data_IF_170148632360
#
_entry.id   IF_170148632360
#
_cell.length_a   1.000
_cell.length_b   1.000
_cell.length_c   1.000
_cell.angle_alpha   90.00
_cell.angle_beta   90.00
_cell.angle_gamma   90.00
#
_symmetry.space_group_name_H-M   'P 1'
#
loop_
_entity.id
_entity.type
_entity.pdbx_description
1 polymer ?
#
# COMPACT_ATOMS: atom_id res chain seq x y z
N UNK A 1 -7.72 22.92 87.21
CA UNK A 1 -6.31 23.51 86.27
C UNK A 1 -5.72 22.30 86.05
N UNK A 2 -5.31 22.49 84.86
CA UNK A 2 -4.62 22.04 83.51
C UNK A 2 -5.15 21.05 83.15
N UNK A 3 -6.00 20.73 82.23
CA UNK A 3 -6.10 20.13 80.83
C UNK A 3 -4.28 19.19 80.50
N UNK A 4 -4.33 17.55 80.50
CA UNK A 4 -3.90 16.68 79.28
C UNK A 4 -4.58 15.61 78.68
N UNK A 5 -3.91 15.88 77.13
CA UNK A 5 -4.27 15.22 76.40
C UNK A 5 -4.25 13.54 76.46
N UNK A 6 -4.83 12.84 75.92
CA UNK A 6 -4.48 11.10 75.71
C UNK A 6 -5.28 11.37 74.34
N UNK A 7 -4.28 10.87 72.83
CA UNK A 7 -4.07 10.88 71.81
C UNK A 7 -4.89 9.51 71.74
N UNK A 8 -6.45 10.11 70.40
CA UNK A 8 -6.79 8.68 70.18
C UNK A 8 -6.27 8.91 68.80
N UNK A 9 -5.76 7.37 68.62
CA UNK A 9 -5.07 6.41 67.54
C UNK A 9 -5.59 6.28 66.54
N UNK A 10 -6.70 7.26 65.62
CA UNK A 10 -6.88 7.00 64.39
C UNK A 10 -6.88 6.51 63.38
N UNK A 11 -6.68 5.34 63.25
CA UNK A 11 -6.17 4.10 62.02
C UNK A 11 -6.91 4.89 60.81
N UNK A 12 -6.38 5.66 60.12
CA UNK A 12 -6.47 6.11 58.42
C UNK A 12 -6.06 4.71 57.80
N UNK A 13 -7.20 4.60 56.94
CA UNK A 13 -7.09 3.39 55.85
C UNK A 13 -6.88 4.27 54.54
N UNK A 14 -6.03 4.09 54.12
CA UNK A 14 -5.31 4.70 52.87
C UNK A 14 -5.97 3.72 52.03
N UNK A 15 -6.88 4.46 51.49
CA UNK A 15 -7.14 4.04 49.73
C UNK A 15 -6.66 4.29 48.72
N UNK A 16 -5.65 3.57 48.65
CA UNK A 16 -4.61 3.53 46.89
C UNK A 16 -5.77 3.44 46.21
N UNK A 17 -6.28 4.62 45.48
CA UNK A 17 -6.70 5.05 44.36
C UNK A 17 -5.41 4.54 43.38
N UNK A 18 -5.09 3.79 42.96
CA UNK A 18 -4.45 3.07 41.55
C UNK A 18 -4.78 3.98 40.59
N UNK A 19 -4.79 5.15 39.72
CA UNK A 19 -4.69 5.67 38.45
C UNK A 19 -4.10 5.27 37.74
N UNK A 20 -4.75 4.25 37.40
CA UNK A 20 -4.07 3.38 35.93
C UNK A 20 -4.05 4.45 34.95
N UNK A 21 -3.33 4.77 34.21
CA UNK A 21 -3.51 5.80 33.28
C UNK A 21 -2.79 4.61 32.11
N UNK A 22 -3.94 4.29 31.27
CA UNK A 22 -3.61 3.48 30.12
C UNK A 22 -2.82 4.48 28.82
N UNK A 23 -2.19 3.51 28.40
CA UNK A 23 -1.38 4.64 27.20
C UNK A 23 -2.22 4.44 26.13
N UNK A 24 -2.65 5.62 25.63
CA UNK A 24 -2.86 6.31 24.53
C UNK A 24 -2.71 4.98 23.19
N UNK A 25 -4.02 4.83 22.81
CA UNK A 25 -3.92 3.96 21.79
C UNK A 25 -3.18 4.94 20.69
N UNK A 26 -1.94 4.05 20.26
CA UNK A 26 -0.82 4.21 18.80
C UNK A 26 -2.04 4.62 17.26
N UNK A 27 -1.53 6.25 17.35
CA UNK A 27 -2.46 6.14 15.68
C UNK A 27 -2.29 5.17 14.63
N UNK A 28 -0.94 4.42 15.06
CA UNK A 28 -0.66 3.23 14.13
C UNK A 28 -1.69 2.33 13.49
N UNK A 29 -2.30 2.07 14.75
CA UNK A 29 -3.48 0.59 14.13
C UNK A 29 -5.18 1.20 13.80
N UNK A 30 -5.34 2.45 13.20
CA UNK A 30 -6.25 3.05 12.56
C UNK A 30 -6.40 2.98 11.02
N UNK A 31 -4.83 3.27 10.62
CA UNK A 31 -4.67 3.29 9.07
C UNK A 31 -5.07 2.00 8.12
N UNK A 32 -4.63 0.68 9.26
CA UNK A 32 -5.18 -0.43 8.61
C UNK A 32 -6.59 -1.19 8.23
N UNK A 33 -7.72 -0.10 8.78
CA UNK A 33 -9.20 -0.74 8.70
C UNK A 33 -10.09 0.54 7.83
N UNK A 34 -9.60 1.21 7.74
CA UNK A 34 -10.00 2.41 6.73
C UNK A 34 -10.68 1.84 5.83
N UNK A 35 -12.07 1.48 5.32
CA UNK A 35 -12.66 1.73 4.18
C UNK A 35 -12.23 2.68 2.65
N UNK A 36 -11.66 2.06 1.52
CA UNK A 36 -11.62 2.51 1.12
C UNK A 36 -12.55 3.36 0.42
N UNK A 37 -12.00 4.65 0.06
CA UNK A 37 -12.98 6.00 -0.74
C UNK A 37 -14.25 4.75 -1.97
N UNK A 38 -15.33 5.84 -1.89
CA UNK A 38 -16.65 5.18 -3.38
C UNK A 38 -15.29 5.44 -4.40
N UNK A 39 -14.49 6.50 -5.01
CA UNK A 39 -13.25 7.15 -6.28
C UNK A 39 -12.55 6.11 -5.82
N UNK A 40 -11.69 5.59 -4.62
CA UNK A 40 -10.80 4.47 -5.28
C UNK A 40 -11.57 2.93 -5.58
N UNK A 41 -12.62 2.63 -4.42
CA UNK A 41 -13.57 1.83 -5.22
C UNK A 41 -13.71 1.09 -6.63
N UNK A 42 -13.96 3.08 -7.23
CA UNK A 42 -14.37 2.60 -8.92
C UNK A 42 -13.06 2.87 -9.57
N UNK A 43 -11.96 3.19 -8.95
CA UNK A 43 -10.61 2.71 -9.97
C UNK A 43 -10.17 1.59 -9.71
N UNK A 44 -10.18 1.04 -8.45
CA UNK A 44 -10.13 -0.08 -8.22
C UNK A 44 -10.73 -1.49 -9.27
N UNK A 45 -11.99 -1.03 -9.25
CA UNK A 45 -13.17 -2.25 -10.04
C UNK A 45 -12.23 -1.80 -11.89
N UNK A 46 -12.18 -0.29 -12.37
CA UNK A 46 -11.69 -0.40 -13.69
C UNK A 46 -10.24 -1.32 -13.73
N UNK A 47 -9.43 -1.12 -12.90
CA UNK A 47 -7.99 -2.18 -12.78
C UNK A 47 -8.58 -3.47 -12.84
N UNK A 48 -9.51 -4.17 -11.70
CA UNK A 48 -10.32 -5.27 -11.85
C UNK A 48 -10.86 -5.90 -12.97
N UNK A 49 -11.36 -4.75 -14.04
CA UNK A 49 -12.17 -5.12 -14.91
C UNK A 49 -10.82 -5.60 -16.39
N UNK A 50 -9.92 -4.34 -16.14
CA UNK A 50 -8.79 -4.71 -16.92
C UNK A 50 -7.97 -6.38 -16.59
N UNK A 51 -7.80 -6.53 -15.05
CA UNK A 51 -7.61 -8.05 -14.67
C UNK A 51 -7.69 -9.33 -15.35
N UNK A 52 -9.12 -9.15 -14.88
CA UNK A 52 -10.22 -10.37 -15.61
C UNK A 52 -9.84 -10.70 -17.18
N UNK A 53 -9.41 -9.86 -17.78
CA UNK A 53 -9.44 -9.89 -18.96
C UNK A 53 -7.78 -10.46 -19.19
N UNK A 54 -6.66 -9.92 -18.60
CA UNK A 54 -5.43 -10.35 -18.99
C UNK A 54 -4.77 -11.47 -17.85
N UNK A 55 -5.21 -11.44 -17.05
CA UNK A 55 -5.21 -12.41 -15.97
C UNK A 55 -4.56 -13.69 -16.86
N UNK A 56 -3.19 -14.19 -16.16
CA UNK A 56 -2.12 -15.25 -16.39
C UNK A 56 -1.77 -15.05 -17.65
N UNK A 57 -2.03 -13.95 -18.74
CA UNK A 57 -1.16 -13.58 -20.04
C UNK A 57 0.41 -13.49 -19.69
N UNK A 58 1.45 -14.56 -20.15
CA UNK A 58 2.58 -14.65 -19.66
C UNK A 58 3.63 -13.42 -19.80
N UNK A 59 4.35 -13.32 -19.44
CA UNK A 59 5.13 -12.25 -19.43
C UNK A 59 6.52 -12.59 -20.80
N UNK A 60 6.47 -11.68 -21.36
CA UNK A 60 7.39 -11.37 -22.79
C UNK A 60 7.82 -10.01 -22.82
N UNK A 61 9.00 -10.27 -22.61
CA UNK A 61 10.28 -8.87 -22.65
C UNK A 61 9.75 -8.12 -23.92
N UNK A 62 9.29 -7.11 -24.08
CA UNK A 62 8.89 -6.13 -25.00
C UNK A 62 7.31 -6.45 -25.76
N UNK A 63 7.13 -7.79 -25.06
CA UNK A 63 5.38 -8.22 -25.40
C UNK A 63 3.86 -6.85 -24.94
N UNK A 64 3.41 -6.87 -26.02
CA UNK A 64 2.19 -6.15 -25.74
C UNK A 64 0.87 -6.75 -26.17
N UNK A 65 0.62 -7.85 -25.93
CA UNK A 65 -0.42 -8.66 -26.63
C UNK A 65 -1.30 -9.94 -25.38
N UNK A 66 -1.80 -10.38 -25.68
CA UNK A 66 -2.32 -11.72 -25.09
C UNK A 66 -1.58 -13.11 -25.52
N UNK A 67 -0.56 -13.13 -26.26
CA UNK A 67 0.82 -13.70 -25.95
C UNK A 67 1.63 -13.83 -25.38
N UNK A 68 1.77 -12.31 -24.91
CA UNK A 68 2.86 -12.06 -23.88
C UNK A 68 2.57 -10.56 -23.98
N UNK A 69 3.05 -10.43 -22.36
CA UNK A 69 3.09 -8.30 -22.26
C UNK A 69 4.43 -8.41 -21.13
N UNK A 70 4.90 -7.49 -21.53
CA UNK A 70 6.29 -6.95 -20.38
C UNK A 70 5.38 -6.23 -19.07
N UNK A 71 6.12 -5.78 -18.10
CA UNK A 71 5.47 -5.21 -16.82
C UNK A 71 4.95 -3.92 -17.46
N UNK A 72 5.62 -2.76 -18.34
CA UNK A 72 5.65 -1.61 -18.53
C UNK A 72 4.60 -1.36 -19.59
N UNK A 73 4.52 -2.14 -20.56
CA UNK A 73 3.10 -2.50 -21.47
C UNK A 73 2.36 -2.78 -20.81
N UNK A 74 2.16 -3.78 -19.63
CA UNK A 74 1.05 -4.25 -19.16
C UNK A 74 0.03 -2.86 -18.64
N UNK A 75 1.28 -2.10 -17.83
CA UNK A 75 0.93 -0.80 -17.06
C UNK A 75 0.62 0.37 -17.91
N UNK A 76 0.76 0.16 -19.08
CA UNK A 76 0.01 1.05 -20.06
C UNK A 76 -0.94 0.75 -20.53
N UNK A 77 -1.49 -0.53 -20.30
CA UNK A 77 -2.88 -0.73 -20.94
C UNK A 77 -3.53 -1.10 -20.27
N UNK A 78 -3.32 -1.28 -17.92
CA UNK A 78 -3.84 -0.91 -17.57
C UNK A 78 -4.87 0.70 -17.15
N UNK A 79 -3.95 1.37 -17.17
CA UNK A 79 -3.69 3.08 -17.11
C UNK A 79 -4.86 3.41 -18.47
N UNK A 80 -4.27 3.11 -19.50
CA UNK A 80 -5.22 3.70 -20.70
C UNK A 80 -6.54 3.14 -20.53
N UNK A 81 -6.62 1.84 -20.07
CA UNK A 81 -8.42 1.07 -20.06
C UNK A 81 -9.09 1.89 -18.83
N UNK A 82 -8.30 2.36 -17.48
CA UNK A 82 -9.00 2.58 -16.34
C UNK A 82 -8.99 4.24 -16.51
N UNK A 83 -8.34 4.98 -16.93
CA UNK A 83 -8.18 6.43 -17.18
C UNK A 83 -8.12 7.26 -18.36
N UNK A 84 -7.90 6.44 -19.21
CA UNK A 84 -7.57 7.04 -20.89
C UNK A 84 -6.62 7.36 -20.94
N UNK A 85 -5.54 7.62 -19.85
CA UNK A 85 -4.08 8.43 -19.81
C UNK A 85 -2.78 7.70 -20.75
N UNK A 86 -2.29 8.14 -21.28
CA UNK A 86 -1.05 7.54 -21.88
C UNK A 86 0.38 7.75 -21.15
N UNK A 87 0.73 6.51 -21.34
CA UNK A 87 2.02 6.20 -20.17
C UNK A 87 2.84 6.23 -21.16
N UNK A 88 4.18 6.33 -21.03
CA UNK A 88 5.44 6.13 -21.56
C UNK A 88 5.89 4.42 -22.09
N UNK A 89 6.51 3.74 -22.66
CA UNK A 89 6.23 2.48 -23.13
C UNK A 89 7.82 1.95 -22.04
N UNK A 90 8.27 2.67 -21.50
CA UNK A 90 9.62 1.56 -20.63
C UNK A 90 9.02 2.03 -19.21
N UNK A 91 9.22 0.78 -18.50
CA UNK A 91 9.74 1.36 -16.50
C UNK A 91 10.19 2.58 -16.03
N UNK A 92 11.49 3.15 -16.69
CA UNK A 92 12.26 4.11 -16.42
C UNK A 92 11.74 5.22 -16.70
N UNK A 93 10.54 5.36 -17.92
CA UNK A 93 10.13 6.81 -18.34
C UNK A 93 9.04 6.82 -17.52
N UNK A 94 8.20 5.59 -17.41
CA UNK A 94 7.00 5.92 -16.27
C UNK A 94 7.23 6.02 -15.18
N UNK A 95 8.48 5.55 -14.55
CA UNK A 95 8.88 6.32 -13.30
C UNK A 95 9.44 7.73 -13.17
N UNK A 96 9.54 8.93 -13.72
CA UNK A 96 9.54 9.84 -14.23
C UNK A 96 8.12 10.68 -14.33
N UNK A 97 7.26 10.09 -14.43
CA UNK A 97 5.69 10.68 -14.78
C UNK A 97 5.23 10.82 -13.29
N UNK A 98 4.31 11.92 -14.12
CA UNK A 98 3.27 12.61 -12.13
C UNK A 98 4.47 12.88 -11.24
N UNK A 99 4.21 12.59 -10.17
CA UNK A 99 4.27 13.33 -8.75
C UNK A 99 5.03 12.07 -7.69
N UNK A 100 5.90 12.35 -7.27
CA UNK A 100 5.57 11.01 -6.25
C UNK A 100 5.08 11.18 -5.09
N UNK A 101 4.83 9.62 -4.56
CA UNK A 101 4.02 9.78 -3.23
C UNK A 101 4.86 9.04 -2.17
N UNK A 102 4.21 9.25 -0.80
CA UNK A 102 5.02 8.79 0.15
C UNK A 102 4.01 7.47 0.47
N UNK A 103 4.82 6.40 0.78
CA UNK A 103 4.37 5.01 1.02
C UNK A 103 2.77 4.94 1.81
N UNK A 104 2.55 5.93 2.55
CA UNK A 104 1.52 5.61 3.27
C UNK A 104 0.13 6.64 2.83
N UNK A 105 0.81 7.19 1.88
CA UNK A 105 -0.22 8.55 1.14
C UNK A 105 -0.36 7.36 -0.14
N UNK A 106 -0.60 6.23 -0.83
CA UNK A 106 -0.30 5.45 -1.68
C UNK A 106 -1.79 5.22 -1.48
N UNK A 107 -2.67 5.21 -2.55
CA UNK A 107 -3.68 5.29 -3.32
C UNK A 107 -3.90 4.19 -4.08
N UNK A 108 -5.46 3.77 -4.59
CA UNK A 108 -5.49 2.81 -5.59
C UNK A 108 -5.07 3.48 -6.86
N UNK A 109 -4.49 2.66 -8.22
CA UNK A 109 -4.32 3.49 -9.54
C UNK A 109 -2.99 4.70 -9.10
N UNK A 110 -2.07 4.56 -8.02
CA UNK A 110 -0.88 4.91 -8.08
C UNK A 110 0.32 3.98 -8.71
N UNK A 111 1.18 4.29 -9.26
CA UNK A 111 2.16 3.48 -9.98
C UNK A 111 3.12 2.77 -9.06
N UNK A 112 3.49 1.70 -8.86
CA UNK A 112 4.82 1.59 -7.96
C UNK A 112 5.67 0.41 -8.07
N UNK A 113 6.97 1.26 -8.41
CA UNK A 113 8.29 0.98 -8.60
C UNK A 113 9.33 -0.23 -7.99
N UNK A 114 9.79 -0.64 -8.40
CA UNK A 114 10.81 -1.71 -7.97
C UNK A 114 12.23 -1.62 -8.45
N UNK A 115 13.37 -2.22 -8.07
CA UNK A 115 14.78 -2.25 -8.44
C UNK A 115 14.88 -3.75 -7.95
N UNK A 116 14.32 -4.55 -8.98
CA UNK A 116 14.41 -5.98 -9.05
C UNK A 116 15.53 -6.72 -9.22
N UNK A 117 16.81 -5.94 -9.63
CA UNK A 117 18.07 -6.40 -9.93
C UNK A 117 18.73 -4.60 -10.07
N UNK A 118 20.09 -4.84 -10.04
CA UNK A 118 20.92 -3.84 -10.07
C UNK A 118 20.73 -3.08 -11.93
N UNK A 119 20.16 -3.52 -12.45
CA UNK A 119 19.64 -3.30 -13.81
C UNK A 119 18.36 -2.93 -14.14
N UNK A 120 17.47 -4.05 -13.59
CA UNK A 120 16.34 -4.06 -14.20
C UNK A 120 15.43 -3.39 -13.05
N UNK A 121 14.52 -2.70 -13.52
CA UNK A 121 13.22 -2.14 -13.11
C UNK A 121 11.76 -2.53 -13.06
N UNK A 122 11.17 -2.80 -12.54
CA UNK A 122 9.56 -3.11 -12.29
C UNK A 122 8.81 -2.45 -11.95
N UNK A 123 7.08 -2.50 -12.38
CA UNK A 123 6.21 -1.20 -12.45
C UNK A 123 4.90 -2.55 -12.45
N UNK A 124 3.87 -1.75 -11.36
CA UNK A 124 2.88 -2.49 -11.34
C UNK A 124 1.62 -1.54 -10.64
N UNK A 125 0.57 -1.32 -10.78
CA UNK A 125 -0.26 -0.44 -10.24
C UNK A 125 -1.07 -0.57 -9.10
N UNK A 126 -0.72 0.35 -7.72
CA UNK A 126 -1.21 0.05 -6.78
C UNK A 126 -2.78 -0.14 -6.11
N UNK A 127 -3.46 -1.25 -5.48
CA UNK A 127 -5.01 -1.60 -5.85
C UNK A 127 -5.21 -1.29 -4.33
N UNK A 128 -4.50 -0.29 -3.15
CA UNK A 128 -4.88 -0.45 -1.65
C UNK A 128 -4.70 -1.56 -1.08
N UNK A 129 -4.72 -1.88 0.30
CA UNK A 129 -4.52 -3.19 0.91
C UNK A 129 -2.92 -3.46 1.05
N UNK A 130 -2.30 -3.13 0.32
CA UNK A 130 -0.71 -3.47 0.20
C UNK A 130 -0.76 -4.54 -1.05
N UNK A 131 -1.72 -4.44 -2.38
CA UNK A 131 -2.14 -5.27 -3.05
C UNK A 131 -1.60 -4.61 -4.46
N UNK A 132 -1.16 -5.13 -5.36
CA UNK A 132 -0.64 -4.38 -6.51
C UNK A 132 -0.70 -5.16 -7.99
N UNK A 133 -1.59 -4.99 -9.04
CA UNK A 133 -1.68 -5.51 -10.45
C UNK A 133 -0.12 -5.76 -10.67
N UNK A 134 -0.06 -6.30 -12.25
CA UNK A 134 1.21 -6.28 -12.51
C UNK A 134 1.47 -7.73 -13.31
N UNK A 135 2.82 -7.52 -14.56
CA UNK A 135 2.98 -8.67 -14.85
C UNK A 135 4.52 -9.29 -14.32
N UNK A 136 4.21 -10.72 -13.47
CA UNK A 136 5.44 -10.88 -13.27
C UNK A 136 5.85 -12.64 -14.54
N UNK A 137 7.32 -11.76 -14.22
CA UNK A 137 8.19 -12.61 -15.18
C UNK A 137 7.80 -14.18 -14.93
N UNK A 138 7.51 -14.83 -13.82
CA UNK A 138 7.38 -16.29 -13.69
C UNK A 138 6.29 -16.89 -14.13
N UNK A 139 5.24 -15.86 -13.87
CA UNK A 139 3.69 -15.70 -13.16
C UNK A 139 2.51 -15.21 -14.35
N UNK A 140 3.07 -14.26 -14.94
CA UNK A 140 2.14 -13.44 -16.60
C UNK A 140 1.54 -12.62 -15.09
N UNK A 141 0.30 -12.00 -15.46
CA UNK A 141 -0.26 -10.71 -15.44
C UNK A 141 -1.03 -11.70 -14.08
N UNK A 142 -0.73 -10.91 -12.62
CA UNK A 142 -1.16 -11.28 -11.61
C UNK A 142 -1.15 -9.98 -10.35
N UNK A 143 -1.77 -10.27 -9.74
CA UNK A 143 -2.21 -9.76 -7.93
C UNK A 143 -0.97 -10.23 -6.89
N UNK A 144 0.00 -9.28 -6.35
CA UNK A 144 0.57 -9.50 -5.53
C UNK A 144 0.42 -8.68 -4.78
N UNK A 145 1.25 -8.80 -3.11
CA UNK A 145 1.06 -7.95 -2.13
C UNK A 145 2.49 -7.31 -2.00
N UNK A 146 3.14 -6.46 -1.75
CA UNK A 146 3.37 -5.16 -0.99
C UNK A 146 4.55 -5.96 0.31
N UNK A 147 3.89 -6.44 1.21
CA UNK A 147 4.36 -6.87 2.47
C UNK A 147 4.69 -7.97 2.18
N UNK A 148 4.51 -8.76 1.30
CA UNK A 148 5.77 -10.03 0.63
C UNK A 148 7.35 -9.68 0.84
N UNK A 149 8.23 -10.60 1.25
CA UNK A 149 9.49 -10.24 2.02
C UNK A 149 10.47 -9.66 0.74
N UNK A 150 10.04 -10.52 -0.39
CA UNK A 150 10.79 -10.06 -1.81
C UNK A 150 10.24 -8.84 -2.09
N UNK A 151 8.95 -8.33 -2.05
CA UNK A 151 8.66 -6.78 -2.60
C UNK A 151 8.59 -5.84 -2.14
N UNK A 152 8.52 -6.24 -0.92
CA UNK A 152 9.17 -5.16 0.32
C UNK A 152 10.63 -4.96 0.31
N UNK A 153 11.61 -6.03 0.61
CA UNK A 153 12.99 -5.69 -0.41
C UNK A 153 13.53 -4.88 -1.44
N UNK A 154 12.30 -5.15 -2.89
CA UNK A 154 12.71 -4.40 -3.80
C UNK A 154 12.08 -3.26 -4.06
N UNK A 155 10.98 -2.80 -2.90
CA UNK A 155 10.24 -1.40 -3.36
C UNK A 155 10.95 -0.35 -3.08
N UNK A 156 10.79 1.35 -4.53
CA UNK A 156 11.19 1.82 -4.89
C UNK A 156 10.54 2.96 -4.26
N UNK A 157 9.52 3.20 -5.28
CA UNK A 157 8.81 4.63 -4.76
C UNK A 157 7.64 4.39 -5.38
N UNK A 158 6.74 5.23 -5.45
CA UNK A 158 4.96 5.32 -5.70
C UNK A 158 4.96 6.37 -6.52
N UNK A 159 4.44 6.40 -7.49
CA UNK A 159 3.98 7.62 -8.58
C UNK A 159 2.53 7.97 -8.90
N UNK A 160 1.88 9.12 -8.88
CA UNK A 160 0.83 9.37 -8.89
C UNK A 160 0.47 10.47 -10.18
N UNK A 161 -0.17 9.69 -10.87
CA UNK A 161 -0.47 10.30 -12.60
C UNK A 161 -1.43 10.89 -12.75
#
# INVERSE_FOLDING_TARGET
>A
MKFRQMLAVTITFATLTACSSAPSPSKNSQIANKPLSKSEQLTTNAYMSVYKQWKGVPYHFGGTSFRGVDCSAFVQIAVQNATQQALPRTTKDQSKQGVEIAYEQARSGDLVFFKTSFTVRHVGVYLGNNQFLHASTSKGVIISRLDNPYWASKFWHFRRI
#
